data_IF_862588260981
#
_entry.id   IF_862588260981
#
_cell.length_a   1.000
_cell.length_b   1.000
_cell.length_c   1.000
_cell.angle_alpha   90.00
_cell.angle_beta   90.00
_cell.angle_gamma   90.00
#
_symmetry.space_group_name_H-M   'P 1'
#
loop_
_entity.id
_entity.type
_entity.pdbx_description
1 polymer ?
#
# COMPACT_ATOMS: atom_id res chain seq x y z
N UNK A 1 -6.91 -7.30 -6.72
CA UNK A 1 -7.92 -7.24 -5.62
C UNK A 1 -9.17 -7.25 -6.24
N UNK A 2 -10.10 -8.26 -5.69
CA UNK A 2 -11.20 -8.95 -6.16
C UNK A 2 -11.91 -8.91 -5.04
N UNK A 3 -12.71 -7.31 -4.83
CA UNK A 3 -13.54 -6.93 -4.02
C UNK A 3 -14.23 -5.67 -4.16
N UNK A 4 -13.66 -5.09 -5.06
CA UNK A 4 -14.81 -3.56 -5.56
C UNK A 4 -14.01 -3.47 -6.65
N UNK A 5 -15.25 -3.06 -7.88
CA UNK A 5 -15.29 -2.88 -9.48
C UNK A 5 -14.67 -2.06 -10.07
N UNK A 6 -14.50 -1.44 -11.27
CA UNK A 6 -14.01 -0.29 -12.17
C UNK A 6 -14.96 0.75 -11.39
N UNK A 7 -16.35 0.33 -12.02
CA UNK A 7 -17.37 1.27 -11.49
C UNK A 7 -17.48 1.77 -9.78
N UNK A 8 -17.51 1.48 -9.63
CA UNK A 8 -17.44 1.57 -7.97
C UNK A 8 -16.10 2.51 -7.55
N UNK A 9 -14.89 2.13 -8.09
CA UNK A 9 -13.67 3.01 -8.36
C UNK A 9 -13.42 4.34 -8.73
N UNK A 10 -14.55 4.20 -10.20
CA UNK A 10 -15.02 5.53 -10.89
C UNK A 10 -15.55 6.07 -10.33
N UNK A 11 -16.79 5.67 -9.35
CA UNK A 11 -17.70 7.06 -8.77
C UNK A 11 -16.89 7.55 -7.45
N UNK A 12 -15.82 6.47 -6.62
CA UNK A 12 -15.31 7.10 -5.77
C UNK A 12 -14.58 8.53 -6.40
N UNK A 13 -13.54 8.44 -7.20
CA UNK A 13 -12.78 9.25 -7.67
C UNK A 13 -13.50 10.75 -8.24
N UNK A 14 -15.00 10.44 -8.58
CA UNK A 14 -15.68 11.23 -9.52
C UNK A 14 -16.30 11.96 -8.24
N UNK A 15 -16.34 11.73 -7.28
CA UNK A 15 -16.94 12.09 -6.04
C UNK A 15 -15.94 12.59 -5.04
N UNK A 16 -14.77 12.55 -5.66
CA UNK A 16 -13.32 13.03 -4.86
C UNK A 16 -13.22 12.67 -3.86
N UNK A 17 -13.61 11.34 -3.39
CA UNK A 17 -13.21 10.94 -2.45
C UNK A 17 -11.83 9.85 -2.63
N UNK A 18 -11.49 9.61 -3.74
CA UNK A 18 -10.20 9.16 -3.94
C UNK A 18 -9.44 9.75 -4.70
N UNK A 19 -8.32 10.83 -4.63
CA UNK A 19 -7.46 11.51 -5.22
C UNK A 19 -6.03 10.85 -5.34
N UNK A 20 -5.68 10.31 -4.39
CA UNK A 20 -4.46 9.36 -4.45
C UNK A 20 -4.08 8.03 -4.49
N UNK A 21 -3.07 7.18 -4.32
CA UNK A 21 -3.51 5.87 -4.37
C UNK A 21 -3.94 4.88 -2.80
N UNK A 22 -3.70 5.20 -1.76
CA UNK A 22 -3.99 4.77 -0.73
C UNK A 22 -4.92 6.10 0.20
N UNK A 23 -5.59 6.70 -0.56
CA UNK A 23 -7.28 7.81 -0.07
C UNK A 23 -8.03 6.87 0.71
N UNK A 24 -8.47 5.53 -0.27
CA UNK A 24 -9.46 4.94 -0.03
C UNK A 24 -9.37 4.08 1.28
N UNK A 25 -8.00 3.88 1.94
CA UNK A 25 -7.70 3.29 3.34
C UNK A 25 -8.25 3.54 4.27
N UNK A 26 -9.06 5.17 4.02
CA UNK A 26 -8.86 6.14 5.29
C UNK A 26 -10.53 6.22 5.17
N UNK A 27 -11.42 6.02 4.06
CA UNK A 27 -13.24 6.04 3.71
C UNK A 27 -13.72 5.15 4.50
N UNK A 28 -14.63 6.11 5.14
CA UNK A 28 -15.43 5.12 6.40
C UNK A 28 -17.12 5.24 5.96
N UNK A 29 -17.62 3.77 6.02
CA UNK A 29 -19.00 3.50 5.35
C UNK A 29 -20.17 5.35 5.47
N UNK A 30 -20.07 6.52 6.34
CA UNK A 30 -20.57 7.51 5.38
C UNK A 30 -20.33 7.97 4.80
N UNK A 31 -18.87 7.94 4.48
CA UNK A 31 -18.47 8.96 3.22
C UNK A 31 -18.03 7.70 1.91
N UNK A 32 -18.61 6.90 2.20
CA UNK A 32 -18.58 5.83 1.30
C UNK A 32 -19.87 6.14 0.77
N UNK A 33 -20.91 5.85 1.81
CA UNK A 33 -22.72 6.27 1.16
C UNK A 33 -22.97 7.29 0.92
N UNK A 34 -22.25 8.38 1.09
CA UNK A 34 -22.37 9.89 0.58
C UNK A 34 -21.97 9.88 -0.77
N UNK A 35 -21.60 9.22 -1.96
CA UNK A 35 -20.91 9.04 -3.08
C UNK A 35 -22.24 8.26 -3.86
N UNK A 36 -23.07 8.92 -5.09
CA UNK A 36 -23.89 8.53 -5.52
C UNK A 36 -23.60 7.24 -6.09
N UNK A 37 -25.13 6.17 -5.99
CA UNK A 37 -24.89 5.03 -6.29
C UNK A 37 -24.26 3.92 -5.28
N UNK A 38 -24.01 4.90 -4.31
CA UNK A 38 -23.32 3.41 -3.58
C UNK A 38 -24.06 3.31 -2.38
N UNK A 39 -25.40 2.91 -1.98
CA UNK A 39 -26.69 2.77 -0.70
C UNK A 39 -25.54 2.29 0.55
N UNK A 40 -26.46 2.58 1.91
CA UNK A 40 -25.63 1.96 2.87
C UNK A 40 -25.29 0.82 2.76
N UNK A 41 -25.51 -0.24 2.44
CA UNK A 41 -25.60 -1.89 2.25
C UNK A 41 -24.17 -1.91 1.84
N UNK A 42 -24.22 -1.21 0.42
CA UNK A 42 -22.79 -1.18 -0.28
C UNK A 42 -21.80 -0.46 0.32
N UNK A 43 -22.26 0.50 0.57
CA UNK A 43 -20.63 1.34 1.62
C UNK A 43 -20.31 0.56 2.81
N UNK A 44 -21.67 -0.45 4.02
CA UNK A 44 -20.67 -1.45 4.77
C UNK A 44 -19.62 -2.37 4.04
N UNK A 45 -20.18 -2.59 2.76
CA UNK A 45 -19.61 -4.20 2.14
C UNK A 45 -18.18 -3.29 1.48
N UNK A 46 -18.01 -2.44 1.10
CA UNK A 46 -17.08 -1.69 0.48
C UNK A 46 -15.90 -1.29 1.67
N UNK A 47 -16.18 -0.78 2.92
CA UNK A 47 -15.62 -0.51 3.94
C UNK A 47 -14.86 -2.34 4.79
N UNK A 48 -15.70 -3.19 4.78
CA UNK A 48 -15.31 -4.33 5.22
C UNK A 48 -14.24 -4.76 3.95
N UNK A 49 -14.44 -4.69 3.07
CA UNK A 49 -12.87 -5.23 2.15
C UNK A 49 -12.30 -4.26 2.17
N UNK A 50 -11.95 -2.86 2.34
CA UNK A 50 -11.06 -2.23 2.47
C UNK A 50 -10.65 -2.36 3.61
N UNK A 51 -11.28 -2.64 4.99
CA UNK A 51 -10.40 -3.05 6.14
C UNK A 51 -9.67 -4.73 6.43
N UNK A 52 -10.21 -5.39 5.50
CA UNK A 52 -9.42 -6.44 5.19
C UNK A 52 -8.11 -6.05 4.48
N UNK A 53 -8.13 -5.32 2.97
CA UNK A 53 -6.86 -5.07 2.73
C UNK A 53 -5.50 -4.75 3.78
N UNK A 54 -6.43 -4.34 4.69
CA UNK A 54 -4.93 -3.41 5.45
C UNK A 54 -4.23 -5.01 6.30
N UNK A 55 -5.13 -6.23 6.51
CA UNK A 55 -4.54 -7.13 7.07
C UNK A 55 -3.39 -8.01 5.98
N UNK A 56 -3.58 -7.61 4.69
CA UNK A 56 -2.72 -8.13 3.59
C UNK A 56 -0.80 -7.61 4.39
N UNK A 57 0.52 -8.81 3.85
CA UNK A 57 0.98 -8.84 4.74
C UNK A 57 2.40 -7.96 3.89
N UNK A 58 2.94 -7.75 4.36
CA UNK A 58 4.06 -6.78 4.08
C UNK A 58 4.74 -6.51 3.00
N UNK A 59 5.25 -8.30 2.61
CA UNK A 59 5.18 -8.33 1.16
C UNK A 59 4.07 -7.74 -0.02
N UNK A 60 2.95 -8.48 0.17
CA UNK A 60 1.62 -8.30 -0.65
C UNK A 60 1.65 -6.48 -0.68
N UNK A 61 1.60 -5.96 0.15
CA UNK A 61 1.83 -4.50 -0.19
C UNK A 61 2.68 -4.24 -0.71
N UNK A 62 4.26 -4.23 -0.55
CA UNK A 62 5.08 -3.84 -0.92
C UNK A 62 5.00 -4.16 -2.88
N UNK A 63 5.19 -4.99 -2.98
CA UNK A 63 4.14 -5.40 -4.66
C UNK A 63 3.46 -5.03 -5.29
N UNK A 64 2.59 -4.48 -4.33
CA UNK A 64 1.62 -3.91 -4.93
C UNK A 64 2.26 -2.49 -4.54
N UNK A 65 2.78 -1.75 -4.41
CA UNK A 65 3.12 -0.57 -4.76
C UNK A 65 4.57 -0.35 -5.48
N UNK A 66 4.78 -1.32 -6.18
CA UNK A 66 6.03 -1.51 -7.48
C UNK A 66 6.98 -1.74 -7.36
N UNK A 67 7.41 -2.59 -5.82
CA UNK A 67 8.64 -2.88 -5.76
C UNK A 67 9.04 -3.58 -6.71
N UNK A 68 10.60 -3.99 -7.15
CA UNK A 68 10.79 -4.36 -8.76
C UNK A 68 11.68 -5.74 -7.89
N UNK A 69 11.09 -6.73 -8.60
CA UNK A 69 11.60 -8.27 -8.08
C UNK A 69 11.02 -8.65 -7.04
N UNK A 70 11.77 -10.09 -6.04
CA UNK A 70 11.71 -10.46 -5.10
C UNK A 70 11.81 -9.85 -4.09
N UNK A 71 10.82 -9.58 -2.90
CA UNK A 71 11.91 -9.17 -1.58
C UNK A 71 12.59 -9.96 -0.57
N UNK A 72 13.88 -9.81 -0.42
CA UNK A 72 14.87 -10.12 0.33
C UNK A 72 13.76 -10.47 1.57
N UNK A 73 14.18 -12.39 1.99
CA UNK A 73 13.54 -12.38 3.42
C UNK A 73 14.39 -11.77 4.64
N UNK A 74 15.29 -11.40 4.66
CA UNK A 74 15.76 -10.48 5.80
C UNK A 74 14.89 -9.11 5.78
N UNK A 75 14.31 -8.87 4.58
CA UNK A 75 13.71 -7.63 4.85
C UNK A 75 12.12 -7.56 5.17
N UNK A 76 11.79 -7.93 6.09
CA UNK A 76 10.68 -8.16 6.79
C UNK A 76 9.57 -7.07 7.21
N UNK A 77 9.79 -5.93 7.04
CA UNK A 77 8.93 -4.66 7.31
C UNK A 77 10.09 -3.30 6.90
N UNK A 78 9.38 -2.25 7.16
CA UNK A 78 9.66 -1.18 6.07
C UNK A 78 11.11 -0.11 6.93
N UNK A 79 11.49 -0.77 8.33
CA UNK A 79 12.40 -0.29 9.17
C UNK A 79 13.68 -0.51 8.48
N UNK A 80 14.02 -2.23 8.33
CA UNK A 80 15.20 -2.82 7.62
C UNK A 80 15.07 -2.51 6.47
N UNK A 81 14.14 -2.27 5.61
CA UNK A 81 14.90 -1.97 4.01
C UNK A 81 14.69 -0.12 3.81
N UNK A 82 15.03 0.38 4.63
CA UNK A 82 15.42 1.93 5.23
C UNK A 82 16.51 1.88 5.55
N UNK A 83 17.20 1.11 6.73
CA UNK A 83 17.97 1.04 7.65
C UNK A 83 19.59 0.79 7.01
N UNK A 84 18.87 -0.20 6.23
CA UNK A 84 20.16 -1.18 5.71
C UNK A 84 21.26 -0.03 4.64
N UNK A 85 22.24 -0.42 4.48
CA UNK A 85 23.32 0.33 3.12
C UNK A 85 23.40 -0.50 2.28
N UNK A 86 23.90 -0.02 0.83
CA UNK A 86 24.55 -1.09 -0.08
C UNK A 86 24.92 -2.41 0.01
N UNK A 87 26.22 -1.71 1.20
CA UNK A 87 26.96 -2.69 1.99
C UNK A 87 26.62 -4.49 2.27
N UNK A 88 25.50 -3.67 3.41
CA UNK A 88 24.60 -4.51 4.16
C UNK A 88 23.92 -5.49 3.16
N UNK A 89 23.30 -5.40 2.64
CA UNK A 89 22.22 -5.81 1.40
C UNK A 89 23.44 -6.68 0.84
N UNK A 90 24.74 -6.35 0.33
CA UNK A 90 25.63 -7.18 -0.51
C UNK A 90 26.30 -8.40 0.66
N UNK A 91 26.28 -7.96 1.83
CA UNK A 91 26.43 -9.34 2.90
C UNK A 91 25.68 -10.28 2.99
N UNK A 92 24.28 -9.93 2.60
CA UNK A 92 23.03 -11.20 2.69
C UNK A 92 23.15 -11.69 0.99
N UNK A 93 24.54 -11.71 0.12
CA UNK A 93 24.33 -12.56 -1.21
C UNK A 93 23.55 -11.52 -2.33
N UNK A 94 23.33 -10.41 -1.94
CA UNK A 94 22.56 -9.39 -2.91
C UNK A 94 23.76 -9.42 -3.80
N UNK A 95 23.02 -8.91 -4.79
CA UNK A 95 24.03 -8.49 -6.08
C UNK A 95 23.79 -6.69 -6.00
N UNK A 96 25.14 -6.03 -6.15
CA UNK A 96 25.05 -4.47 -6.00
C UNK A 96 23.95 -3.67 -7.12
N UNK A 97 23.86 -4.49 -8.13
CA UNK A 97 22.59 -3.67 -8.93
C UNK A 97 21.27 -3.90 -8.95
N UNK A 98 21.09 -5.12 -7.93
CA UNK A 98 19.77 -5.51 -7.30
C UNK A 98 19.98 -4.35 -5.80
N UNK A 99 21.05 -4.31 -5.00
CA UNK A 99 20.58 -3.60 -4.01
C UNK A 99 20.39 -2.34 -4.11
N UNK A 100 21.26 -1.82 -5.17
CA UNK A 100 20.74 -0.08 -5.65
C UNK A 100 19.91 0.46 -5.93
N UNK A 101 18.92 -0.74 -6.75
CA UNK A 101 17.20 -0.34 -7.47
C UNK A 101 16.48 -1.32 -6.02
N UNK A 102 16.49 -1.67 -5.05
CA UNK A 102 15.85 -1.87 -4.15
C UNK A 102 16.39 -0.36 -3.24
N UNK A 103 17.37 0.21 -2.71
CA UNK A 103 17.56 1.65 -2.06
C UNK A 103 17.09 2.64 -2.73
N UNK A 104 17.31 2.73 -4.00
CA UNK A 104 16.75 4.00 -4.70
C UNK A 104 15.39 3.96 -5.04
N UNK A 105 14.38 2.43 -4.69
CA UNK A 105 13.46 2.45 -4.68
C UNK A 105 12.48 3.13 -3.35
N UNK A 106 13.12 1.97 -2.20
CA UNK A 106 13.06 2.75 -0.50
C UNK A 106 13.02 4.24 -0.43
N UNK A 107 13.88 5.02 -1.14
CA UNK A 107 14.28 6.38 -1.15
C UNK A 107 13.68 7.24 -1.55
N UNK A 108 12.77 7.05 -2.53
CA UNK A 108 11.48 7.49 -3.27
C UNK A 108 10.84 8.35 -2.03
N UNK A 109 10.82 9.99 -2.43
CA UNK A 109 9.99 10.38 -1.66
C UNK A 109 8.29 10.00 -1.84
N UNK A 110 8.05 9.65 -2.51
CA UNK A 110 6.39 8.86 -2.85
C UNK A 110 6.29 7.70 -2.16
N UNK A 111 7.56 7.05 -2.03
CA UNK A 111 7.55 5.68 -1.26
C UNK A 111 7.32 6.20 -0.10
N UNK A 112 8.23 6.73 0.65
CA UNK A 112 7.99 7.23 1.82
C UNK A 112 6.88 7.87 2.02
N UNK A 113 6.30 8.67 1.52
CA UNK A 113 4.93 9.24 2.12
C UNK A 113 3.71 7.91 1.87
N UNK A 114 4.04 7.09 1.24
CA UNK A 114 2.87 6.26 0.68
C UNK A 114 3.35 5.09 2.15
N UNK A 115 4.76 5.04 2.41
CA UNK A 115 4.86 3.91 3.63
C UNK A 115 4.09 4.73 4.98
N UNK A 116 4.21 5.84 5.26
CA UNK A 116 3.95 6.88 6.45
C UNK A 116 2.24 6.68 6.44
N UNK A 117 1.68 6.66 5.06
CA UNK A 117 0.08 6.52 5.35
C UNK A 117 -0.40 5.33 5.76
N UNK A 118 0.45 4.08 5.08
CA UNK A 118 0.37 2.79 5.32
C UNK A 118 0.58 2.28 6.90
N UNK A 119 1.57 2.93 7.72
CA UNK A 119 1.68 2.50 9.01
C UNK A 119 0.38 3.30 9.34
N UNK A 120 0.48 4.66 9.39
CA UNK A 120 -1.09 5.24 9.87
C UNK A 120 -2.04 4.66 9.62
N UNK A 121 -2.07 3.83 8.66
CA UNK A 121 -3.50 2.98 8.41
C UNK A 121 -3.57 1.44 9.14
N UNK A 122 -2.76 1.47 9.87
CA UNK A 122 -2.08 -0.01 10.49
C UNK A 122 -2.01 -1.15 9.79
N UNK A 123 -1.34 -0.73 8.64
CA UNK A 123 -0.71 -2.08 7.49
C UNK A 123 0.53 -2.36 8.46
N UNK A 124 0.23 -4.07 8.83
CA UNK A 124 1.37 -4.41 9.55
C UNK A 124 2.65 -4.54 8.88
N UNK A 125 4.04 -3.82 9.30
CA UNK A 125 4.96 -4.07 8.70
C UNK A 125 5.85 -2.64 8.09
N UNK A 126 4.66 -1.83 7.84
CA UNK A 126 5.15 0.00 7.61
C UNK A 126 5.17 0.45 8.91
#
# INVERSE_FOLDING_TARGET
FSGVGTATWQALIDAGKVRHLLDWLALTPEQLASVPGIGAGRAEAIAHTFASARQHSFARWLHALGLPGRIPPEANNWQVLQSRSLADWQATGMSASRARRLLAFVHQPDMQALAVQLHGAGVQGF
#
